data_IF_357694653601
#
_entry.id   IF_357694653601
#
_cell.length_a   1.000
_cell.length_b   1.000
_cell.length_c   1.000
_cell.angle_alpha   90.00
_cell.angle_beta   90.00
_cell.angle_gamma   90.00
#
_symmetry.space_group_name_H-M   'P 1'
#
loop_
_entity.id
_entity.type
_entity.pdbx_description
1 polymer ?
#
# COMPACT_ATOMS: atom_id res chain seq x y z
N UNK A 1 -3.67 15.72 -45.85
CA UNK A 1 -4.51 16.05 -44.89
C UNK A 1 -3.67 15.44 -43.99
N UNK A 2 -3.49 15.83 -43.21
CA UNK A 2 -2.45 15.94 -41.82
C UNK A 2 -3.79 15.11 -40.74
N UNK A 3 -2.86 13.82 -40.77
CA UNK A 3 -3.73 12.86 -39.63
C UNK A 3 -2.86 13.08 -38.03
N UNK A 4 -4.25 14.04 -37.46
CA UNK A 4 -4.04 14.61 -35.95
C UNK A 4 -3.92 13.44 -35.20
N UNK A 5 -2.89 13.69 -34.62
CA UNK A 5 -2.24 12.56 -33.41
C UNK A 5 -3.06 12.93 -32.54
N UNK A 6 -3.25 11.25 -31.76
CA UNK A 6 -4.71 11.49 -30.93
C UNK A 6 -4.18 12.20 -29.67
N UNK A 7 -4.62 12.66 -28.76
CA UNK A 7 -4.36 13.38 -27.50
C UNK A 7 -3.57 12.25 -26.69
N UNK A 8 -2.34 12.61 -26.11
CA UNK A 8 -1.59 11.74 -24.92
C UNK A 8 -2.76 11.91 -23.67
N UNK A 9 -3.69 10.88 -23.45
CA UNK A 9 -3.59 10.99 -21.98
C UNK A 9 -2.74 10.20 -21.23
N UNK A 10 -2.63 11.39 -19.89
CA UNK A 10 -1.39 10.75 -18.76
C UNK A 10 -2.44 8.96 -18.52
N UNK A 11 -1.03 8.22 -18.72
CA UNK A 11 -1.86 7.02 -18.38
C UNK A 11 -2.99 6.45 -16.92
N UNK A 12 -3.96 6.24 -17.91
CA UNK A 12 -4.90 6.25 -16.22
C UNK A 12 -4.06 5.51 -15.60
N UNK A 13 -3.91 5.87 -14.08
CA UNK A 13 -3.60 5.17 -13.34
C UNK A 13 -4.82 3.53 -13.78
N UNK A 14 -4.00 2.48 -12.87
CA UNK A 14 -4.85 1.66 -12.62
C UNK A 14 -5.59 1.63 -11.76
N UNK A 15 -7.14 0.72 -11.60
CA UNK A 15 -8.04 0.80 -11.12
C UNK A 15 -7.38 0.37 -9.81
N UNK A 16 -6.06 -0.79 -9.40
CA UNK A 16 -5.78 -0.91 -8.44
C UNK A 16 -4.74 0.10 -7.64
N UNK A 17 -3.92 1.03 -8.46
CA UNK A 17 -3.23 2.27 -7.82
C UNK A 17 -4.04 3.20 -7.31
N UNK A 18 -5.61 3.23 -7.81
CA UNK A 18 -6.54 4.46 -7.64
C UNK A 18 -6.64 3.71 -6.20
N UNK A 19 -7.02 2.47 -5.73
CA UNK A 19 -7.50 1.73 -4.64
C UNK A 19 -6.46 2.04 -3.31
N UNK A 20 -5.12 1.67 -3.85
CA UNK A 20 -4.59 1.90 -3.02
C UNK A 20 -4.11 3.68 -2.62
N UNK A 21 -4.38 4.43 -3.31
CA UNK A 21 -4.05 6.04 -2.94
C UNK A 21 -5.58 6.18 -2.05
N UNK A 22 -6.49 5.33 -2.56
CA UNK A 22 -8.06 5.75 -1.78
C UNK A 22 -7.50 5.15 -0.23
N UNK A 23 -7.12 3.41 -0.12
CA UNK A 23 -6.80 3.14 0.98
C UNK A 23 -5.91 3.78 2.10
N UNK A 24 -4.71 4.51 1.36
CA UNK A 24 -3.87 5.27 2.01
C UNK A 24 -4.47 6.85 2.58
N UNK A 25 -5.33 7.43 1.91
CA UNK A 25 -6.19 8.10 3.07
C UNK A 25 -6.99 7.87 3.66
N UNK A 26 -7.63 6.76 3.14
CA UNK A 26 -8.70 6.09 4.31
C UNK A 26 -7.84 5.53 5.92
N UNK A 27 -7.03 5.51 5.49
CA UNK A 27 -6.13 4.90 6.70
C UNK A 27 -5.26 6.18 7.54
N UNK A 28 -5.07 7.25 6.66
CA UNK A 28 -5.33 8.56 7.39
C UNK A 28 -6.29 9.38 8.69
N UNK A 29 -7.31 8.46 8.38
CA UNK A 29 -8.47 8.63 8.76
C UNK A 29 -9.47 7.89 9.88
N UNK A 30 -8.61 6.99 9.63
CA UNK A 30 -8.55 5.91 10.56
C UNK A 30 -9.97 4.35 9.76
N UNK A 31 -10.12 4.72 8.71
CA UNK A 31 -10.99 4.48 8.39
C UNK A 31 -10.42 2.69 7.07
N UNK A 32 -9.24 2.76 7.59
CA UNK A 32 -8.69 1.31 7.02
C UNK A 32 -9.41 0.29 6.88
N UNK A 33 -9.61 -0.46 8.11
CA UNK A 33 -10.79 -1.74 8.24
C UNK A 33 -11.36 -1.92 6.90
N UNK A 34 -11.68 -1.09 5.72
CA UNK A 34 -12.54 -1.12 4.57
C UNK A 34 -11.84 -1.72 3.44
N UNK A 35 -10.33 -1.78 3.50
CA UNK A 35 -9.61 -2.18 2.85
C UNK A 35 -8.79 -3.40 2.90
N UNK A 36 -8.72 -3.70 4.32
CA UNK A 36 -8.26 -4.89 4.59
C UNK A 36 -8.17 -6.14 3.77
N UNK A 37 -9.55 -6.54 3.04
CA UNK A 37 -9.72 -7.70 2.41
C UNK A 37 -8.90 -7.11 0.90
N UNK A 38 -9.09 -5.69 0.49
CA UNK A 38 -8.51 -6.04 -0.58
C UNK A 38 -6.54 -5.62 -0.57
N UNK A 39 -6.36 -5.16 0.48
CA UNK A 39 -4.64 -5.23 0.67
C UNK A 39 -3.80 -6.72 0.82
N UNK A 40 -4.87 -7.54 1.16
CA UNK A 40 -4.68 -8.96 1.72
C UNK A 40 -4.37 -9.85 0.06
N UNK A 41 -6.13 -9.63 -0.56
CA UNK A 41 -5.67 -10.27 -1.85
C UNK A 41 -4.52 -9.50 -3.00
N UNK A 42 -4.37 -8.01 -2.77
CA UNK A 42 -3.16 -7.38 -3.71
C UNK A 42 -1.87 -8.18 -3.16
N UNK A 43 -1.92 -8.62 -2.22
CA UNK A 43 -0.42 -8.95 -1.86
C UNK A 43 -0.30 -10.25 -2.27
N UNK A 44 -1.36 -10.91 -2.16
CA UNK A 44 -1.61 -12.50 -2.68
C UNK A 44 -1.07 -12.34 -4.34
N UNK A 45 -1.74 -11.79 -4.94
CA UNK A 45 -0.87 -11.17 -6.57
C UNK A 45 0.34 -11.16 -6.08
N UNK A 46 0.65 -12.16 -7.16
CA UNK A 46 2.31 -12.06 -7.70
C UNK A 46 2.76 -11.27 -8.88
N UNK A 47 1.69 -10.88 -9.49
CA UNK A 47 1.45 -9.78 -10.81
C UNK A 47 1.06 -7.83 -11.02
N UNK A 48 0.92 -8.09 -9.21
CA UNK A 48 1.07 -6.30 -8.70
C UNK A 48 2.45 -5.92 -8.52
N UNK A 49 3.27 -5.83 -9.20
CA UNK A 49 5.00 -5.46 -8.56
C UNK A 49 4.69 -3.76 -8.04
N UNK A 50 3.72 -3.06 -8.83
CA UNK A 50 3.46 -1.84 -9.02
C UNK A 50 2.65 -2.07 -7.35
N UNK A 51 3.02 -0.53 -6.87
CA UNK A 51 2.19 -0.58 -5.05
C UNK A 51 2.19 -2.01 -4.03
N UNK A 52 2.86 -2.52 -4.30
CA UNK A 52 3.11 -3.84 -3.69
C UNK A 52 3.80 -3.30 -2.45
N UNK A 53 4.52 -1.86 -2.50
CA UNK A 53 5.46 -1.70 -1.39
C UNK A 53 4.17 -0.99 -0.37
N UNK A 54 3.54 -0.08 -1.14
CA UNK A 54 2.36 0.67 -0.49
C UNK A 54 1.55 -0.27 0.21
N UNK A 55 1.10 -1.33 -0.40
CA UNK A 55 0.15 -2.32 0.04
C UNK A 55 0.51 -2.82 1.29
N UNK A 56 1.37 -3.56 1.36
CA UNK A 56 2.91 -4.07 2.89
C UNK A 56 2.59 -2.78 3.61
N UNK A 57 3.03 -2.08 3.79
CA UNK A 57 3.00 -0.38 4.69
C UNK A 57 1.52 -0.61 5.35
N UNK A 58 0.64 0.20 4.27
CA UNK A 58 -0.64 0.58 4.65
C UNK A 58 -1.32 -1.06 5.15
N UNK A 59 -1.24 -2.00 5.31
CA UNK A 59 -1.73 -3.33 6.10
C UNK A 59 -0.93 -2.93 7.63
N UNK A 60 0.11 -2.66 7.63
CA UNK A 60 0.99 -3.04 8.68
C UNK A 60 0.45 -1.41 9.80
N UNK A 61 0.02 -0.47 8.86
CA UNK A 61 -0.26 0.82 9.72
C UNK A 61 -1.83 0.33 9.71
N UNK A 62 -2.29 -0.18 9.01
CA UNK A 62 -3.84 -0.73 9.75
C UNK A 62 -3.79 -1.44 10.94
N UNK A 63 -3.37 -2.42 11.14
CA UNK A 63 -3.37 -3.27 12.39
C UNK A 63 -2.76 -2.76 13.07
N UNK A 64 -1.95 -1.81 12.85
CA UNK A 64 -1.32 -0.53 14.16
C UNK A 64 -2.33 0.18 14.77
N UNK A 65 -3.79 0.56 14.08
CA UNK A 65 -4.48 1.27 14.51
C UNK A 65 -5.58 0.90 15.07
N UNK A 66 -5.99 -0.23 14.36
CA UNK A 66 -6.81 -1.76 14.96
C UNK A 66 -6.58 -1.97 16.29
N UNK A 67 -4.85 -1.67 16.98
CA UNK A 67 -4.61 -1.87 18.37
C UNK A 67 -4.65 -3.43 18.24
N UNK A 68 -3.83 -4.12 17.00
CA UNK A 68 -3.48 -5.43 16.55
C UNK A 68 -1.81 -5.44 16.80
N UNK A 69 -0.91 -4.94 17.71
CA UNK A 69 0.38 -4.83 17.78
C UNK A 69 1.08 -6.04 17.43
N UNK A 70 0.51 -7.37 17.43
CA UNK A 70 1.14 -8.68 17.29
C UNK A 70 0.97 -8.73 15.58
N UNK A 71 0.19 -8.26 14.68
CA UNK A 71 -0.55 -8.28 13.40
C UNK A 71 0.60 -7.34 12.83
N UNK A 72 0.85 -6.07 13.62
CA UNK A 72 1.21 -5.11 12.25
C UNK A 72 3.04 -5.37 12.54
N UNK A 73 3.30 -5.60 14.01
CA UNK A 73 4.87 -6.34 14.12
C UNK A 73 4.89 -7.21 12.76
N UNK A 74 4.19 -7.83 12.44
CA UNK A 74 4.45 -8.76 11.59
C UNK A 74 4.22 -8.48 10.30
N UNK A 75 3.62 -7.42 9.91
CA UNK A 75 3.18 -6.79 8.79
C UNK A 75 4.75 -6.17 8.44
N UNK A 76 5.20 -5.26 9.73
CA UNK A 76 6.14 -4.33 9.19
C UNK A 76 7.21 -4.97 9.03
N UNK A 77 7.46 -6.55 9.85
CA UNK A 77 9.03 -7.09 9.95
C UNK A 77 8.57 -7.66 8.16
N UNK A 78 7.82 -7.81 7.46
CA UNK A 78 7.21 -7.93 6.02
C UNK A 78 7.55 -7.33 5.27
N UNK A 79 7.36 -5.74 5.62
CA UNK A 79 7.12 -4.92 4.82
C UNK A 79 8.89 -4.54 4.74
N UNK A 80 9.69 -4.83 5.99
CA UNK A 80 11.23 -4.40 6.00
C UNK A 80 11.95 -5.16 5.13
N UNK A 81 11.80 -6.98 5.13
CA UNK A 81 12.17 -7.69 4.32
C UNK A 81 12.56 -7.50 2.38
N UNK A 82 10.96 -7.03 2.32
CA UNK A 82 10.42 -6.95 0.52
C UNK A 82 11.12 -5.58 0.55
N UNK A 83 11.19 -4.60 1.75
CA UNK A 83 11.98 -3.02 0.87
C UNK A 83 12.27 -2.05 1.86
N UNK A 84 13.43 -3.06 1.93
CA UNK A 84 14.37 -2.79 3.35
C UNK A 84 15.07 -1.08 3.22
N UNK A 85 14.80 -0.58 2.27
CA UNK A 85 15.24 1.02 2.08
C UNK A 85 13.76 1.91 1.12
N UNK A 86 12.54 1.25 1.42
CA UNK A 86 11.71 1.68 0.95
C UNK A 86 11.28 3.20 1.84
N UNK A 87 10.43 3.81 1.22
CA UNK A 87 9.52 5.04 1.26
C UNK A 87 9.32 5.14 2.40
N UNK A 88 8.42 3.90 3.24
CA UNK A 88 7.99 4.13 4.73
C UNK A 88 8.75 3.19 5.31
N UNK A 89 10.29 2.98 5.11
CA UNK A 89 11.30 2.16 6.03
C UNK A 89 11.60 2.72 7.37
N UNK A 90 11.90 3.93 7.42
CA UNK A 90 12.05 4.75 8.86
C UNK A 90 11.05 4.46 9.69
N UNK A 91 9.43 4.78 9.45
CA UNK A 91 7.93 4.50 10.05
C UNK A 91 7.92 2.86 10.44
N UNK A 92 8.50 1.86 9.57
CA UNK A 92 8.57 0.36 9.62
C UNK A 92 9.46 0.04 10.75
N UNK A 93 10.77 0.71 10.50
CA UNK A 93 11.62 0.35 11.56
C UNK A 93 11.35 1.09 13.09
N UNK A 94 10.82 1.68 13.62
CA UNK A 94 10.50 2.73 14.60
C UNK A 94 9.38 1.50 15.37
N UNK A 95 8.02 1.64 14.43
CA UNK A 95 7.11 0.35 14.73
C UNK A 95 7.47 -1.09 15.31
N UNK A 96 8.65 -1.20 14.53
CA UNK A 96 9.15 -2.98 15.64
C UNK A 96 10.05 -2.87 16.42
N UNK A 97 10.67 -1.27 17.04
CA UNK A 97 11.81 -1.14 18.01
C UNK A 97 11.08 -0.84 18.90
N UNK A 98 9.91 -0.88 20.03
CA UNK A 98 9.39 -0.99 21.39
C UNK A 98 10.11 -2.51 22.16
#
# INVERSE_FOLDING_TARGET
MPQGQPPRYPAAISVEEQLLNEAEFAASRGECPRYQLFLAEYLEDMSAPSGREKARWLRARCFDQMSMPVDADAEYRRYLREFPDGQHAEEARRAVAH
#
